data_IF_535614911468
#
_entry.id   IF_535614911468
#
_cell.length_a   1.000
_cell.length_b   1.000
_cell.length_c   1.000
_cell.angle_alpha   90.00
_cell.angle_beta   90.00
_cell.angle_gamma   90.00
#
_symmetry.space_group_name_H-M   'P 1'
#
loop_
_entity.id
_entity.type
_entity.pdbx_description
1 polymer ?
#
# COMPACT_ATOMS: atom_id res chain seq x y z
N UNK A 1 -75.47 42.37 -42.67
CA UNK A 1 -75.95 43.06 -41.46
C UNK A 1 -75.35 42.58 -40.12
N UNK A 2 -74.65 43.71 -39.92
CA UNK A 2 -74.45 43.95 -38.57
C UNK A 2 -73.93 42.47 -37.35
N UNK A 3 -73.31 42.99 -36.88
CA UNK A 3 -72.73 44.09 -35.94
C UNK A 3 -71.57 43.55 -34.93
N UNK A 4 -70.24 44.80 -34.96
CA UNK A 4 -70.09 45.38 -33.51
C UNK A 4 -69.89 44.57 -32.15
N UNK A 5 -68.89 44.02 -31.43
CA UNK A 5 -68.71 44.79 -30.60
C UNK A 5 -66.96 44.19 -29.77
N UNK A 6 -66.62 45.32 -29.39
CA UNK A 6 -65.40 44.80 -28.75
C UNK A 6 -65.84 44.92 -27.10
N UNK A 7 -64.85 44.09 -26.80
CA UNK A 7 -64.21 44.02 -25.38
C UNK A 7 -62.94 43.61 -25.06
N UNK A 8 -62.20 44.38 -24.88
CA UNK A 8 -61.12 44.83 -24.59
C UNK A 8 -61.23 44.40 -22.84
N UNK A 9 -60.16 43.45 -22.03
CA UNK A 9 -60.02 43.27 -20.91
C UNK A 9 -58.07 43.31 -21.15
N UNK A 10 -57.56 44.26 -20.12
CA UNK A 10 -56.26 44.24 -19.92
C UNK A 10 -55.74 43.59 -18.74
N UNK A 11 -54.63 43.09 -18.70
CA UNK A 11 -53.72 43.20 -17.75
C UNK A 11 -53.70 41.76 -17.03
N UNK A 12 -52.44 41.04 -16.88
CA UNK A 12 -51.66 40.99 -15.78
C UNK A 12 -50.45 40.23 -16.33
N UNK A 13 -49.26 40.99 -16.06
CA UNK A 13 -48.05 40.47 -15.88
C UNK A 13 -47.51 39.67 -14.80
N UNK A 14 -47.95 38.50 -14.87
CA UNK A 14 -47.24 37.61 -14.21
C UNK A 14 -45.85 37.21 -14.16
N UNK A 15 -44.81 37.63 -13.52
CA UNK A 15 -43.11 37.54 -13.33
C UNK A 15 -43.23 36.48 -12.80
N UNK A 16 -42.99 35.32 -13.45
CA UNK A 16 -42.61 34.00 -13.08
C UNK A 16 -40.87 34.09 -12.58
N UNK A 17 -40.61 34.01 -11.40
CA UNK A 17 -39.59 33.85 -10.62
C UNK A 17 -38.98 32.35 -11.47
N UNK A 18 -38.28 32.52 -11.86
CA UNK A 18 -37.43 31.09 -12.11
C UNK A 18 -36.56 30.56 -10.75
N UNK A 19 -36.88 30.33 -10.23
CA UNK A 19 -35.74 29.67 -8.99
C UNK A 19 -34.89 28.63 -9.35
N UNK A 20 -33.72 29.01 -9.72
CA UNK A 20 -32.50 28.39 -10.60
C UNK A 20 -32.63 27.42 -9.09
N UNK A 21 -32.60 26.47 -9.15
CA UNK A 21 -32.14 25.06 -8.40
C UNK A 21 -30.72 24.93 -8.89
N UNK A 22 -29.63 25.44 -7.85
CA UNK A 22 -28.27 25.06 -8.11
C UNK A 22 -27.77 23.20 -7.48
N UNK A 23 -28.06 22.47 -8.39
CA UNK A 23 -27.47 21.33 -7.85
C UNK A 23 -26.20 21.05 -7.66
N UNK A 24 -25.92 21.13 -6.17
CA UNK A 24 -24.76 20.77 -5.70
C UNK A 24 -24.42 19.66 -6.07
N UNK A 25 -23.63 19.26 -7.03
CA UNK A 25 -22.85 17.91 -7.74
C UNK A 25 -22.01 17.82 -6.74
N UNK A 26 -22.06 17.14 -5.76
CA UNK A 26 -20.57 16.96 -4.59
C UNK A 26 -19.97 15.47 -5.02
N UNK A 27 -18.88 15.88 -5.91
CA UNK A 27 -18.14 14.98 -6.84
C UNK A 27 -17.18 14.31 -5.30
N UNK A 28 -18.01 13.19 -5.18
CA UNK A 28 -16.69 12.39 -4.39
C UNK A 28 -15.70 11.64 -4.89
N UNK A 29 -14.55 12.30 -4.96
CA UNK A 29 -13.14 12.02 -5.34
C UNK A 29 -13.37 10.41 -4.15
N UNK A 30 -13.12 9.16 -4.78
CA UNK A 30 -12.83 8.36 -4.25
C UNK A 30 -11.03 8.09 -4.14
N UNK A 31 -10.35 8.91 -3.05
CA UNK A 31 -9.37 8.49 -2.53
C UNK A 31 -8.80 6.99 -2.71
N UNK A 32 -8.51 6.68 -4.17
CA UNK A 32 -7.75 5.12 -3.60
C UNK A 32 -6.68 5.05 -3.03
N UNK A 33 -5.78 5.69 -2.33
CA UNK A 33 -4.55 6.07 -1.52
C UNK A 33 -4.72 4.91 -0.37
N UNK A 34 -5.67 5.83 0.46
CA UNK A 34 -6.30 5.09 1.63
C UNK A 34 -6.47 3.65 1.87
N UNK A 35 -7.49 3.23 1.33
CA UNK A 35 -7.31 1.74 1.24
C UNK A 35 -6.33 0.46 1.28
N UNK A 36 -5.44 1.48 0.53
CA UNK A 36 -3.98 0.44 0.86
C UNK A 36 -3.48 0.12 1.70
N UNK A 37 -2.97 1.97 2.12
CA UNK A 37 -2.30 1.72 3.84
C UNK A 37 -3.14 0.87 4.80
N UNK A 38 -3.92 0.71 4.62
CA UNK A 38 -5.03 -0.02 5.66
C UNK A 38 -4.52 -1.36 5.98
N UNK A 39 -4.66 -2.18 4.91
CA UNK A 39 -4.50 -3.45 4.03
C UNK A 39 -3.53 -3.79 4.86
N UNK A 40 -2.32 -3.13 3.95
CA UNK A 40 -0.65 -3.37 4.64
C UNK A 40 -0.73 -3.47 6.24
N UNK A 41 -1.09 -2.66 6.77
CA UNK A 41 -1.10 -2.24 7.97
C UNK A 41 -1.92 -3.50 8.74
N UNK A 42 -3.27 -3.81 8.23
CA UNK A 42 -3.71 -5.04 8.63
C UNK A 42 -3.47 -6.72 8.56
N UNK A 43 -2.42 -6.72 7.47
CA UNK A 43 -1.87 -7.72 6.77
C UNK A 43 -0.49 -7.82 7.86
N UNK A 44 0.06 -6.88 8.29
CA UNK A 44 1.53 -6.73 9.16
C UNK A 44 1.03 -7.26 10.46
N UNK A 45 -0.39 -6.11 11.02
CA UNK A 45 -0.27 -6.69 12.22
C UNK A 45 -0.81 -7.94 12.71
N UNK A 46 -1.71 -8.29 11.49
CA UNK A 46 -2.13 -9.80 11.58
C UNK A 46 -1.03 -10.97 11.91
N UNK A 47 0.14 -10.43 10.87
CA UNK A 47 1.23 -11.50 10.96
C UNK A 47 1.94 -11.16 11.72
N UNK A 48 1.91 -10.21 12.63
CA UNK A 48 2.87 -9.64 13.53
C UNK A 48 4.15 -9.21 13.38
N UNK A 49 4.01 -8.76 12.04
CA UNK A 49 5.11 -7.69 11.13
C UNK A 49 5.44 -6.54 11.37
N UNK A 50 6.27 -6.04 11.39
CA UNK A 50 6.38 -4.50 11.70
C UNK A 50 5.79 -3.68 10.46
N UNK A 51 4.81 -2.78 10.63
CA UNK A 51 4.18 -1.75 9.58
C UNK A 51 4.89 -1.31 8.75
N UNK A 52 5.83 -0.49 9.21
CA UNK A 52 6.12 0.48 8.92
C UNK A 52 7.57 -0.55 7.92
N UNK A 53 8.30 -1.43 8.47
CA UNK A 53 9.02 -2.10 6.89
C UNK A 53 7.94 -2.80 6.25
N UNK A 54 6.85 -3.40 6.46
CA UNK A 54 5.89 -3.68 5.14
C UNK A 54 5.58 -2.22 4.09
N UNK A 55 5.32 -1.26 4.66
CA UNK A 55 5.19 -0.06 3.75
C UNK A 55 6.53 0.62 2.89
N UNK A 56 7.77 0.11 4.09
CA UNK A 56 9.07 0.34 3.20
C UNK A 56 9.31 -1.22 2.06
N UNK A 57 8.78 -2.18 2.13
CA UNK A 57 9.39 -3.17 0.94
C UNK A 57 8.01 -2.70 -0.03
N UNK A 58 6.89 -2.34 0.21
CA UNK A 58 5.63 -2.29 -0.75
C UNK A 58 6.32 -1.19 -1.61
N UNK A 59 6.92 -0.32 -1.56
CA UNK A 59 7.66 1.07 -2.02
C UNK A 59 8.78 0.60 -2.93
N UNK A 60 9.36 -0.47 -2.34
CA UNK A 60 11.00 -0.98 -3.02
C UNK A 60 10.51 -2.00 -4.25
N UNK A 61 8.93 -2.80 -3.92
CA UNK A 61 8.51 -3.81 -4.89
C UNK A 61 8.14 -2.98 -6.12
N UNK A 62 7.08 -2.03 -5.86
CA UNK A 62 5.97 -1.79 -7.25
C UNK A 62 6.24 -0.23 -6.75
N UNK A 63 6.73 0.66 -6.02
CA UNK A 63 6.38 2.13 -5.70
C UNK A 63 5.02 1.85 -4.99
N UNK A 64 4.40 0.85 -4.71
CA UNK A 64 2.81 0.87 -4.33
C UNK A 64 2.26 0.59 -5.49
N UNK A 65 2.60 0.22 -6.35
CA UNK A 65 1.35 0.08 -7.71
C UNK A 65 0.62 -1.48 -7.26
N UNK A 66 -0.68 -1.52 -7.99
CA UNK A 66 -1.00 -3.03 -7.66
C UNK A 66 -1.14 -4.15 -8.44
N UNK A 67 -1.40 -3.18 -9.33
CA UNK A 67 -1.49 -4.24 -10.98
C UNK A 67 -0.11 -4.37 -11.51
N UNK A 68 0.90 -4.54 -11.01
CA UNK A 68 1.79 -4.92 -11.64
C UNK A 68 2.43 -6.60 -11.79
N UNK A 69 2.82 -7.24 -13.09
CA UNK A 69 3.50 -8.11 -13.41
C UNK A 69 4.63 -8.10 -14.12
N UNK A 70 6.11 -8.63 -13.33
CA UNK A 70 7.37 -7.93 -13.77
C UNK A 70 7.79 -9.57 -13.89
N UNK A 71 8.29 -9.75 -15.20
CA UNK A 71 8.76 -10.96 -15.64
C UNK A 71 10.49 -10.88 -15.40
N UNK A 72 11.11 -12.34 -14.53
CA UNK A 72 12.29 -12.77 -14.37
C UNK A 72 12.61 -13.53 -15.62
N UNK A 73 14.71 -12.65 -15.66
CA UNK A 73 14.88 -13.33 -16.68
C UNK A 73 15.38 -15.38 -16.36
N UNK A 74 14.96 -15.46 -15.13
CA UNK A 74 14.45 -17.22 -15.17
C UNK A 74 12.99 -17.67 -15.39
N UNK A 75 12.43 -17.14 -15.84
CA UNK A 75 11.28 -17.72 -16.57
C UNK A 75 10.58 -17.29 -15.00
N UNK A 76 10.79 -16.77 -14.05
CA UNK A 76 9.43 -16.59 -13.11
C UNK A 76 8.86 -15.24 -13.09
N UNK A 77 7.70 -14.82 -12.83
CA UNK A 77 7.80 -13.51 -12.47
C UNK A 77 6.65 -12.94 -11.59
N UNK A 78 7.22 -11.74 -10.72
CA UNK A 78 6.45 -10.94 -9.41
C UNK A 78 5.43 -10.20 -9.34
N UNK A 79 4.39 -10.68 -8.72
CA UNK A 79 2.79 -10.27 -9.27
C UNK A 79 2.63 -9.23 -7.99
N UNK A 80 1.92 -8.24 -8.29
CA UNK A 80 0.94 -7.02 -7.57
C UNK A 80 1.91 -5.85 -6.72
N UNK A 81 1.08 -5.40 -5.54
CA UNK A 81 2.05 -4.47 -4.64
C UNK A 81 3.30 -5.17 -3.99
N UNK A 82 2.92 -6.44 -3.62
CA UNK A 82 4.17 -6.61 -2.49
C UNK A 82 5.08 -7.91 -3.72
N UNK A 83 4.92 -7.48 -5.34
CA UNK A 83 5.94 -8.21 -6.06
C UNK A 83 5.93 -9.84 -5.64
N UNK A 84 4.97 -10.90 -5.33
CA UNK A 84 4.61 -11.95 -4.88
C UNK A 84 5.37 -13.17 -5.91
N UNK A 85 6.54 -13.64 -6.34
CA UNK A 85 7.52 -14.44 -7.09
C UNK A 85 6.21 -15.40 -7.36
N UNK A 86 6.00 -15.78 -8.33
CA UNK A 86 5.45 -16.99 -9.10
C UNK A 86 5.38 -18.34 -8.65
N UNK A 87 6.92 -18.42 -8.43
CA UNK A 87 7.38 -19.75 -7.75
C UNK A 87 6.55 -20.40 -6.26
N UNK A 88 5.86 -18.88 -5.64
CA UNK A 88 4.66 -19.03 -4.15
C UNK A 88 3.69 -20.20 -5.10
N UNK A 89 3.38 -19.66 -6.30
CA UNK A 89 1.64 -20.12 -6.64
C UNK A 89 1.46 -21.88 -6.57
N UNK A 90 2.20 -22.63 -6.07
CA UNK A 90 2.16 -23.82 -6.40
C UNK A 90 1.73 -24.24 -4.83
N UNK A 91 2.26 -23.74 -3.99
CA UNK A 91 1.84 -23.54 -2.44
C UNK A 91 0.37 -22.41 -2.35
N UNK A 92 0.34 -21.62 -2.71
CA UNK A 92 -1.06 -20.58 -2.53
C UNK A 92 -2.06 -21.14 -2.73
N UNK A 93 -1.89 -21.96 -4.09
CA UNK A 93 -2.95 -22.72 -4.90
C UNK A 93 -3.86 -23.82 -3.68
N UNK A 94 -2.98 -24.24 -2.66
CA UNK A 94 -3.12 -25.15 -1.72
C UNK A 94 -4.65 -24.42 -0.89
N UNK A 95 -4.53 -23.25 -0.59
CA UNK A 95 -5.03 -22.24 0.18
C UNK A 95 -5.64 -21.16 -0.63
N UNK A 96 -6.23 -21.91 -1.75
CA UNK A 96 -7.02 -20.98 -3.00
C UNK A 96 -6.84 -19.86 -3.59
N UNK A 97 -5.45 -19.32 -3.44
CA UNK A 97 -5.07 -18.34 -3.97
C UNK A 97 -4.16 -18.43 -5.16
N UNK A 98 -4.80 -18.07 -6.07
CA UNK A 98 -4.21 -17.95 -7.42
C UNK A 98 -3.73 -16.66 -8.01
N UNK A 99 -2.81 -16.54 -9.10
CA UNK A 99 -2.33 -15.58 -9.69
C UNK A 99 -3.64 -14.50 -9.74
N UNK A 100 -4.84 -14.51 -9.97
CA UNK A 100 -5.83 -13.31 -10.23
C UNK A 100 -6.21 -12.88 -8.73
N UNK A 101 -6.00 -13.66 -7.80
CA UNK A 101 -5.96 -13.08 -6.34
C UNK A 101 -4.99 -12.38 -5.92
N UNK A 102 -3.76 -12.47 -6.33
CA UNK A 102 -2.89 -11.94 -5.95
C UNK A 102 -2.37 -10.02 -6.57
N UNK A 103 -3.25 -10.09 -7.75
CA UNK A 103 -3.71 -8.59 -8.42
C UNK A 103 -4.98 -7.95 -7.37
N UNK A 104 -5.35 -8.52 -6.29
CA UNK A 104 -5.97 -7.86 -5.11
C UNK A 104 -4.85 -7.47 -4.22
N UNK A 105 -4.98 -5.77 -3.97
CA UNK A 105 -4.02 -5.55 -2.90
C UNK A 105 -4.16 -6.14 -1.47
N UNK A 106 -5.14 -6.51 -0.84
CA UNK A 106 -5.22 -6.80 0.46
C UNK A 106 -4.82 -8.32 0.46
N UNK A 107 -5.49 -9.29 -0.26
CA UNK A 107 -4.55 -10.57 -0.53
C UNK A 107 -3.13 -10.56 -0.51
N UNK A 108 -2.29 -9.48 -1.64
CA UNK A 108 -1.33 -9.52 -1.92
C UNK A 108 -0.24 -9.10 -0.87
N UNK A 109 -0.45 -8.23 0.04
CA UNK A 109 -0.15 -7.94 1.43
C UNK A 109 0.01 -9.03 2.50
N UNK A 110 -1.18 -9.69 2.43
CA UNK A 110 -1.67 -10.62 3.51
C UNK A 110 -0.66 -11.92 3.21
N UNK A 111 -0.58 -12.19 1.96
CA UNK A 111 0.78 -13.21 1.47
C UNK A 111 1.79 -12.80 1.66
N UNK A 112 2.22 -11.37 1.28
CA UNK A 112 3.56 -11.27 1.49
C UNK A 112 4.29 -10.77 3.10
N UNK A 113 3.22 -10.35 4.04
CA UNK A 113 3.20 -10.45 5.61
C UNK A 113 3.60 -11.49 5.98
N UNK A 114 2.71 -13.18 5.35
CA UNK A 114 3.09 -13.97 5.76
C UNK A 114 4.36 -14.51 5.39
N UNK A 115 5.12 -14.33 4.20
CA UNK A 115 6.16 -15.08 3.90
C UNK A 115 7.19 -14.22 4.63
N UNK A 116 7.26 -13.03 4.46
CA UNK A 116 8.35 -12.09 5.63
C UNK A 116 7.96 -13.10 7.01
N UNK A 117 6.66 -13.18 7.81
CA UNK A 117 6.92 -13.84 9.03
C UNK A 117 7.60 -15.00 8.91
N UNK A 118 7.34 -15.53 7.89
CA UNK A 118 8.10 -17.15 7.39
C UNK A 118 9.74 -17.01 8.18
N UNK A 119 10.07 -15.81 7.03
CA UNK A 119 11.77 -15.01 7.09
C UNK A 119 12.08 -15.33 8.23
N UNK A 120 10.97 -13.71 9.31
CA UNK A 120 11.58 -13.97 10.60
C UNK A 120 11.75 -15.01 11.34
N UNK A 121 10.65 -15.71 11.61
CA UNK A 121 10.59 -17.42 12.27
C UNK A 121 12.10 -18.32 11.97
N UNK A 122 12.80 -18.18 10.88
CA UNK A 122 13.74 -18.93 9.73
C UNK A 122 14.99 -18.33 10.47
N UNK A 123 15.35 -16.71 10.00
CA UNK A 123 16.48 -16.35 10.34
C UNK A 123 16.81 -15.56 11.45
N UNK A 124 15.37 -15.24 12.54
CA UNK A 124 15.20 -14.01 13.50
C UNK A 124 14.70 -12.73 12.93
N UNK A 125 14.09 -12.34 14.23
CA UNK A 125 14.19 -10.43 13.83
C UNK A 125 15.61 -9.95 13.01
N UNK A 126 16.12 -10.14 12.25
CA UNK A 126 17.59 -9.73 11.75
C UNK A 126 17.03 -9.31 10.27
N UNK A 127 18.09 -8.36 9.54
CA UNK A 127 18.22 -8.34 8.07
C UNK A 127 18.18 -9.19 7.20
N UNK A 128 18.62 -10.06 7.62
CA UNK A 128 18.91 -11.54 6.89
C UNK A 128 18.01 -11.79 6.60
N UNK A 129 16.61 -11.69 7.78
CA UNK A 129 15.30 -12.02 7.21
C UNK A 129 14.69 -11.17 6.60
N UNK A 130 14.86 -9.76 6.70
CA UNK A 130 14.09 -8.92 5.23
C UNK A 130 14.79 -9.45 3.87
N UNK A 131 15.99 -9.59 4.05
CA UNK A 131 16.88 -9.66 2.60
C UNK A 131 16.33 -11.28 1.95
N UNK A 132 16.13 -12.13 2.67
CA UNK A 132 15.63 -13.16 2.46
C UNK A 132 14.29 -13.17 1.82
N UNK A 133 13.34 -12.16 1.99
CA UNK A 133 12.15 -12.10 0.94
C UNK A 133 12.31 -11.52 -0.25
N UNK A 134 13.21 -10.90 -1.06
CA UNK A 134 13.90 -10.77 -2.02
C UNK A 134 14.76 -12.00 -2.85
N UNK A 135 16.02 -12.40 -1.90
CA UNK A 135 17.11 -13.29 -2.64
C UNK A 135 17.29 -14.55 -1.42
N UNK A 136 17.68 -15.64 -2.34
CA UNK A 136 18.17 -16.47 -1.46
C UNK A 136 20.13 -16.19 -1.45
N UNK A 137 20.93 -15.89 -2.10
CA UNK A 137 22.18 -16.10 -1.24
C UNK A 137 22.49 -14.63 -0.61
N UNK A 138 23.45 -14.68 0.28
CA UNK A 138 23.64 -13.63 1.54
C UNK A 138 24.18 -12.31 1.00
N UNK A 139 24.75 -12.33 -0.05
CA UNK A 139 25.19 -10.78 -0.13
C UNK A 139 23.73 -10.05 -1.15
N UNK A 140 23.00 -10.87 -2.13
CA UNK A 140 21.79 -10.39 -2.30
C UNK A 140 21.02 -10.41 -1.25
N UNK A 141 20.98 -10.77 -0.65
CA UNK A 141 20.13 -10.09 1.16
C UNK A 141 20.46 -9.56 1.54
N UNK A 142 21.82 -8.68 1.86
CA UNK A 142 22.37 -7.71 2.26
C UNK A 142 22.15 -6.72 1.29
N UNK A 143 21.98 -5.96 0.32
CA UNK A 143 21.87 -5.70 -0.68
C UNK A 143 20.18 -5.32 -0.77
N UNK A 144 19.34 -5.92 -0.57
CA UNK A 144 18.02 -5.75 -0.55
C UNK A 144 17.76 -4.87 0.77
N UNK A 145 18.41 -5.92 1.98
CA UNK A 145 17.65 -5.17 3.11
C UNK A 145 18.51 -3.62 3.09
N UNK A 146 19.46 -3.37 2.98
CA UNK A 146 19.73 -1.91 2.94
C UNK A 146 18.68 -1.30 2.03
N UNK A 147 18.37 -1.40 0.73
CA UNK A 147 17.35 -0.99 0.03
C UNK A 147 16.29 -0.62 1.13
N UNK A 148 15.44 -1.83 1.64
CA UNK A 148 14.52 -1.73 1.95
C UNK A 148 14.86 -0.83 3.37
N UNK A 149 16.09 -0.87 3.95
CA UNK A 149 16.48 0.24 5.57
C UNK A 149 16.65 1.64 5.37
N UNK A 150 17.07 2.04 3.68
CA UNK A 150 17.10 3.16 3.35
C UNK A 150 15.57 3.89 2.92
N UNK A 151 14.80 3.24 2.33
CA UNK A 151 13.24 3.84 2.31
C UNK A 151 12.35 3.77 3.56
N UNK A 152 12.64 2.68 4.17
CA UNK A 152 11.89 3.38 5.87
C UNK A 152 11.91 4.26 6.38
N UNK A 153 13.86 4.77 6.49
CA UNK A 153 13.96 6.03 6.37
C UNK A 153 13.60 7.01 6.20
N UNK A 154 13.60 6.91 4.60
CA UNK A 154 12.62 7.84 3.54
C UNK A 154 11.40 8.32 4.29
N UNK A 155 10.35 7.32 4.45
CA UNK A 155 9.01 7.17 4.91
C UNK A 155 8.91 8.32 6.40
N UNK A 156 10.15 7.79 6.82
CA UNK A 156 9.80 8.56 8.40
C UNK A 156 9.97 9.76 8.56
N UNK A 157 11.19 10.17 7.78
CA UNK A 157 11.68 11.44 7.80
C UNK A 157 10.43 12.31 6.98
N UNK A 158 9.41 11.66 5.94
CA UNK A 158 8.52 12.98 5.16
C UNK A 158 7.43 12.89 6.32
N UNK A 159 7.21 12.12 7.32
CA UNK A 159 5.96 12.10 7.40
C UNK A 159 6.13 12.64 9.25
N UNK A 160 7.66 12.94 9.70
CA UNK A 160 7.86 13.68 10.67
C UNK A 160 8.41 15.14 10.48
N UNK A 161 7.79 16.41 9.75
CA UNK A 161 8.44 17.38 9.53
C UNK A 161 8.79 18.59 11.05
N UNK A 162 8.73 17.51 11.84
CA UNK A 162 8.50 18.15 13.14
C UNK A 162 10.11 17.78 14.13
N UNK A 163 11.36 16.81 13.57
CA UNK A 163 12.31 16.36 14.53
C UNK A 163 13.55 16.74 13.87
N UNK A 164 14.37 17.59 14.35
CA UNK A 164 15.53 18.05 13.99
C UNK A 164 16.53 16.62 13.08
N UNK A 165 17.04 16.25 12.03
CA UNK A 165 17.92 15.59 11.42
C UNK A 165 18.94 15.45 12.13
N UNK A 166 19.44 14.32 12.68
CA UNK A 166 20.60 14.07 13.78
C UNK A 166 20.91 13.13 12.27
N UNK A 167 22.35 13.50 11.41
CA UNK A 167 22.80 12.69 10.21
C UNK A 167 23.40 11.01 10.91
N UNK A 168 22.95 9.98 10.65
CA UNK A 168 23.17 8.97 10.90
C UNK A 168 25.06 8.76 10.00
N UNK A 169 25.91 8.53 10.93
CA UNK A 169 27.00 7.78 10.41
C UNK A 169 26.70 6.12 10.53
N UNK A 170 26.52 5.65 9.18
CA UNK A 170 25.96 4.32 9.51
C UNK A 170 27.23 3.30 9.33
N UNK A 171 27.85 2.44 9.87
CA UNK A 171 28.59 1.56 9.71
C UNK A 171 27.64 0.26 10.40
N UNK A 172 26.65 -0.66 9.66
CA UNK A 172 25.60 -1.87 10.50
C UNK A 172 26.24 -2.45 11.38
N UNK A 173 26.39 -2.38 12.92
CA UNK A 173 26.74 -3.65 13.63
C UNK A 173 26.15 -4.65 12.71
N UNK A 174 26.90 -5.69 13.49
CA UNK A 174 26.76 -7.20 12.90
C UNK A 174 25.77 -7.97 13.53
N UNK A 175 25.28 -6.94 14.41
CA UNK A 175 23.75 -7.41 15.65
C UNK A 175 23.17 -6.30 15.69
N UNK A 176 22.99 -5.58 14.49
CA UNK A 176 21.75 -4.43 14.70
C UNK A 176 20.45 -5.35 14.63
N UNK A 177 19.39 -4.67 15.03
CA UNK A 177 18.30 -5.46 15.28
C UNK A 177 17.10 -4.51 14.69
N UNK A 178 16.63 -4.74 13.23
CA UNK A 178 16.08 -3.46 12.39
C UNK A 178 14.95 -3.21 13.13
N UNK A 179 13.99 -3.81 14.02
CA UNK A 179 12.42 -3.65 14.40
C UNK A 179 13.16 -2.97 15.63
N UNK A 180 14.36 -2.86 16.56
CA UNK A 180 14.40 -1.74 17.85
C UNK A 180 14.15 0.10 17.05
N UNK A 181 14.74 0.13 16.32
CA UNK A 181 15.20 1.36 15.81
C UNK A 181 13.39 1.69 14.81
N UNK A 182 12.85 0.70 14.95
CA UNK A 182 10.87 1.04 14.12
C UNK A 182 10.26 1.11 15.19
N UNK A 183 10.71 1.18 16.60
CA UNK A 183 9.71 1.63 17.83
C UNK A 183 8.89 0.12 18.07
N UNK A 184 9.39 -1.45 17.17
CA UNK A 184 9.11 -3.06 18.17
C UNK A 184 9.44 -2.87 19.29
N UNK A 185 9.10 -2.97 20.24
CA UNK A 185 9.35 -3.79 21.35
C UNK A 185 8.81 -5.14 21.48
N UNK A 186 10.33 -6.04 21.77
CA UNK A 186 10.40 -7.35 21.57
C UNK A 186 9.26 -8.35 21.64
N UNK A 187 8.87 -8.54 21.06
CA UNK A 187 7.58 -9.55 20.88
C UNK A 187 8.71 -10.98 21.42
N UNK A 188 8.47 -11.74 22.64
CA UNK A 188 9.19 -12.75 22.71
C UNK A 188 8.61 -13.30 22.36
N UNK A 189 8.45 -14.63 21.40
CA UNK A 189 8.04 -15.62 20.83
C UNK A 189 8.01 -16.73 22.12
N UNK A 190 6.82 -17.09 22.72
CA UNK A 190 7.17 -18.17 23.71
C UNK A 190 6.93 -19.32 22.53
#
# INVERSE_FOLDING_TARGET
MMGISQHQKRGSTGRRARRGALAAASLLVAMPGLARADCIDDAASFQHVNVGLMRAIAQVESGTRTNVISPNSNGTYDIGLMQINSSWLPRLAREGITQQSLLDPCTNAYVAAWILSQNIQQFGPTWNAIGAYNASSPDKRLAYAQKVYDTAQSIISTQDVSMPIIPPSFTPPQTYNPFASLGVSQVKMA
#
